data_IF_569278596166
#
_entry.id   IF_569278596166
#
_cell.length_a   1.000
_cell.length_b   1.000
_cell.length_c   1.000
_cell.angle_alpha   90.00
_cell.angle_beta   90.00
_cell.angle_gamma   90.00
#
_symmetry.space_group_name_H-M   'P 1'
#
loop_
_entity.id
_entity.type
_entity.pdbx_description
1 polymer ?
#
# COMPACT_ATOMS: atom_id res chain seq x y z
N UNK A 1 -7.03 -1.12 22.11
CA UNK A 1 -6.42 -1.32 20.83
C UNK A 1 -6.18 -0.02 20.52
N UNK A 2 -5.08 0.09 19.27
CA UNK A 2 -5.17 1.26 18.70
C UNK A 2 -5.85 0.66 17.29
N UNK A 3 -6.95 1.42 16.62
CA UNK A 3 -8.24 0.38 15.57
C UNK A 3 -8.22 2.14 14.21
N UNK A 4 -9.03 1.82 13.58
CA UNK A 4 -9.51 2.64 12.65
C UNK A 4 -11.00 2.45 12.30
N UNK A 5 -11.39 3.68 11.90
CA UNK A 5 -12.58 4.11 12.06
C UNK A 5 -13.19 4.47 10.48
N UNK A 6 -13.93 4.47 9.80
CA UNK A 6 -14.29 5.20 8.62
C UNK A 6 -15.16 6.69 8.89
N UNK A 7 -15.00 8.04 8.34
CA UNK A 7 -15.55 8.97 8.73
C UNK A 7 -17.02 9.20 8.36
N UNK A 8 -17.80 9.37 9.35
CA UNK A 8 -19.27 9.07 8.98
C UNK A 8 -19.82 10.14 8.20
N UNK A 9 -19.24 10.89 7.82
CA UNK A 9 -19.65 12.09 7.23
C UNK A 9 -19.88 11.92 5.56
N UNK A 10 -18.35 10.44 5.18
CA UNK A 10 -18.59 10.42 3.76
C UNK A 10 -19.93 9.46 3.63
N UNK A 11 -20.47 9.56 2.41
CA UNK A 11 -21.44 9.04 1.83
C UNK A 11 -21.38 8.17 0.89
N UNK A 12 -22.02 6.90 0.93
CA UNK A 12 -21.80 6.32 -0.01
C UNK A 12 -22.62 5.85 -1.63
N UNK A 13 -21.52 5.85 -2.37
CA UNK A 13 -22.48 5.99 -3.91
C UNK A 13 -22.74 5.05 -4.06
N UNK A 14 -23.86 4.91 -4.82
CA UNK A 14 -24.60 3.88 -4.88
C UNK A 14 -25.66 3.83 -6.94
N UNK A 15 -25.09 3.05 -7.58
CA UNK A 15 -25.30 3.15 -8.80
C UNK A 15 -26.01 2.04 -9.11
N UNK A 16 -27.62 2.13 -9.97
CA UNK A 16 -28.45 0.73 -10.44
C UNK A 16 -28.40 0.15 -9.17
N UNK A 17 -28.45 0.43 -7.72
CA UNK A 17 -28.47 -0.55 -6.64
C UNK A 17 -27.30 -1.10 -6.20
N UNK A 18 -25.98 -1.15 -7.32
CA UNK A 18 -25.02 -1.46 -6.68
C UNK A 18 -24.29 -0.38 -5.74
N UNK A 19 -23.44 -0.79 -4.52
CA UNK A 19 -23.00 0.02 -3.60
C UNK A 19 -21.40 -0.13 -3.63
N UNK A 20 -20.94 1.29 -4.19
CA UNK A 20 -19.62 1.21 -4.56
C UNK A 20 -18.46 1.42 -3.00
N UNK A 21 -17.50 1.14 -2.73
CA UNK A 21 -16.79 1.25 -1.69
C UNK A 21 -16.71 2.49 -0.85
N UNK A 22 -16.12 3.09 0.43
CA UNK A 22 -16.24 4.55 0.61
C UNK A 22 -15.31 5.81 -0.04
N UNK A 23 -14.25 4.56 -0.54
CA UNK A 23 -13.06 5.27 -1.08
C UNK A 23 -12.94 5.52 -2.07
N UNK A 24 -13.44 4.64 -2.97
CA UNK A 24 -13.08 4.50 -4.55
C UNK A 24 -15.07 4.41 -4.99
N UNK A 25 -15.36 5.04 -6.03
CA UNK A 25 -16.41 5.39 -6.73
C UNK A 25 -15.93 5.95 -7.74
N UNK A 26 -17.11 6.34 -9.13
CA UNK A 26 -17.11 6.75 -10.27
C UNK A 26 -17.72 7.96 -10.07
N UNK A 27 -16.67 8.78 -11.13
CA UNK A 27 -17.06 10.19 -10.83
C UNK A 27 -18.06 10.34 -12.44
N UNK A 28 -17.80 9.60 -13.41
CA UNK A 28 -18.29 9.82 -14.67
C UNK A 28 -19.80 8.60 -14.51
N UNK A 29 -20.77 9.08 -15.65
CA UNK A 29 -21.94 8.10 -15.79
C UNK A 29 -21.28 6.36 -16.28
N UNK A 30 -21.67 5.11 -15.33
CA UNK A 30 -21.29 4.15 -16.17
C UNK A 30 -22.18 2.90 -15.33
N UNK A 31 -22.38 2.02 -15.88
CA UNK A 31 -23.80 0.65 -15.25
C UNK A 31 -21.95 -0.52 -14.74
N UNK A 32 -22.74 -0.36 -13.18
CA UNK A 32 -22.09 -1.49 -12.85
C UNK A 32 -21.87 -2.99 -13.06
N UNK A 33 -21.75 -3.75 -13.44
CA UNK A 33 -21.72 -5.12 -13.98
C UNK A 33 -20.96 -6.35 -13.09
N UNK A 34 -21.77 -6.52 -11.61
CA UNK A 34 -21.04 -7.66 -11.21
C UNK A 34 -21.07 -9.03 -11.99
N UNK A 35 -19.92 -10.29 -11.59
CA UNK A 35 -20.11 -11.07 -12.35
C UNK A 35 -18.33 -11.68 -12.04
N UNK A 36 -17.43 -11.98 -13.03
CA UNK A 36 -16.39 -12.24 -13.38
C UNK A 36 -16.19 -12.46 -14.89
N UNK A 37 -14.43 -12.19 -15.42
CA UNK A 37 -14.08 -12.96 -16.37
C UNK A 37 -12.85 -14.01 -16.06
N UNK A 38 -12.58 -15.06 -16.65
CA UNK A 38 -12.00 -15.73 -16.87
C UNK A 38 -11.03 -16.27 -18.10
N UNK A 39 -9.76 -16.50 -17.68
CA UNK A 39 -8.98 -16.66 -18.58
C UNK A 39 -7.80 -17.56 -18.52
N UNK A 40 -7.17 -18.18 -19.50
CA UNK A 40 -6.13 -18.84 -19.42
C UNK A 40 -4.33 -18.01 -19.50
N UNK A 41 -3.81 -17.96 -18.88
CA UNK A 41 -2.48 -17.57 -19.32
C UNK A 41 -0.85 -18.67 -19.09
N UNK A 42 -1.12 -19.19 -20.21
CA UNK A 42 0.50 -20.16 -20.32
C UNK A 42 1.35 -19.72 -18.95
N UNK A 43 2.31 -20.51 -18.40
CA UNK A 43 3.75 -20.09 -17.66
C UNK A 43 4.58 -19.47 -18.43
N UNK A 44 5.01 -18.57 -17.57
CA UNK A 44 5.92 -17.66 -18.46
C UNK A 44 7.46 -18.31 -18.64
N UNK A 45 7.97 -18.26 -19.95
CA UNK A 45 9.38 -18.48 -20.08
C UNK A 45 10.35 -18.25 -18.81
N UNK A 46 11.45 -18.54 -19.17
CA UNK A 46 12.51 -18.29 -18.45
C UNK A 46 13.50 -16.87 -19.09
N UNK A 47 12.99 -16.85 -20.31
CA UNK A 47 13.84 -15.67 -20.91
C UNK A 47 12.42 -14.54 -20.73
N UNK A 48 11.41 -14.81 -20.45
CA UNK A 48 10.25 -13.55 -19.80
C UNK A 48 10.21 -13.76 -18.62
N UNK A 49 10.68 -13.96 -17.64
CA UNK A 49 10.64 -13.92 -16.08
C UNK A 49 11.19 -12.47 -15.65
N UNK A 50 12.52 -12.14 -16.26
CA UNK A 50 13.53 -11.15 -15.79
C UNK A 50 13.64 -11.34 -14.41
N UNK A 51 14.01 -10.56 -13.72
CA UNK A 51 14.42 -10.76 -12.06
C UNK A 51 13.08 -11.12 -11.28
N UNK A 52 11.85 -11.36 -11.91
CA UNK A 52 10.08 -11.85 -11.29
C UNK A 52 11.10 -13.37 -11.29
N UNK A 53 9.70 -13.71 -10.32
CA UNK A 53 9.77 -15.22 -10.29
C UNK A 53 8.69 -15.88 -11.41
N UNK A 54 9.01 -16.78 -12.34
CA UNK A 54 8.44 -17.22 -13.36
C UNK A 54 6.33 -18.22 -12.98
N UNK A 55 5.90 -17.39 -13.51
CA UNK A 55 4.26 -17.57 -12.81
C UNK A 55 4.22 -19.24 -13.90
N UNK A 56 3.56 -20.58 -12.75
CA UNK A 56 3.05 -21.46 -13.69
C UNK A 56 1.59 -21.39 -14.31
N UNK A 57 1.26 -22.36 -15.55
CA UNK A 57 0.32 -21.80 -16.61
C UNK A 57 -0.53 -21.91 -15.11
N UNK A 58 -1.65 -21.00 -15.40
CA UNK A 58 -3.12 -20.33 -14.67
C UNK A 58 -4.03 -20.42 -15.41
N UNK A 59 -5.06 -19.89 -14.43
CA UNK A 59 -6.31 -19.34 -14.62
C UNK A 59 -6.19 -17.77 -13.93
N UNK A 60 -6.24 -16.55 -14.67
CA UNK A 60 -6.87 -15.41 -14.38
C UNK A 60 -8.42 -15.26 -14.85
N UNK A 61 -8.68 -14.63 -13.19
CA UNK A 61 -9.90 -14.28 -12.61
C UNK A 61 -10.33 -12.80 -12.30
N UNK A 62 -10.87 -11.79 -12.96
CA UNK A 62 -11.37 -10.34 -12.79
C UNK A 62 -12.99 -10.85 -11.95
N UNK A 63 -12.68 -10.15 -11.02
CA UNK A 63 -14.32 -10.68 -10.32
C UNK A 63 -14.82 -8.90 -9.35
N UNK A 64 -15.50 -8.67 -9.78
CA UNK A 64 -16.27 -7.00 -9.69
C UNK A 64 -17.94 -8.41 -8.84
N UNK A 65 -17.76 -7.62 -7.39
CA UNK A 65 -18.76 -7.51 -6.52
C UNK A 65 -19.12 -6.11 -5.79
N UNK A 66 -20.46 -6.24 -5.32
CA UNK A 66 -20.66 -5.08 -4.57
C UNK A 66 -19.60 -5.29 -2.96
N UNK A 67 -19.16 -3.92 -2.84
CA UNK A 67 -18.85 -3.88 -1.45
C UNK A 67 -19.35 -4.72 -0.18
N UNK A 68 -21.10 -4.83 0.09
CA UNK A 68 -21.40 -5.53 0.70
C UNK A 68 -21.00 -6.89 0.65
N UNK A 69 -20.49 -7.69 -0.42
CA UNK A 69 -20.12 -8.94 -0.95
C UNK A 69 -18.30 -9.26 -0.46
N UNK A 70 -17.76 -8.04 -0.84
CA UNK A 70 -16.02 -7.91 -0.81
C UNK A 70 -15.69 -9.23 -0.22
N UNK A 71 -15.85 -8.49 1.52
CA UNK A 71 -14.98 -9.07 2.30
C UNK A 71 -15.16 -10.45 2.67
N UNK A 72 -16.51 -11.12 2.22
CA UNK A 72 -17.07 -12.63 2.55
C UNK A 72 -16.34 -13.06 1.49
N UNK A 73 -16.79 -12.78 -0.13
CA UNK A 73 -15.54 -13.52 -0.93
C UNK A 73 -14.11 -13.75 -0.64
N UNK A 74 -13.80 -12.50 -0.46
CA UNK A 74 -11.99 -12.53 0.11
C UNK A 74 -11.69 -13.83 1.64
N UNK A 75 -12.63 -13.37 2.46
CA UNK A 75 -12.71 -14.40 3.08
C UNK A 75 -12.32 -16.25 2.83
N UNK A 76 -13.37 -16.23 1.97
CA UNK A 76 -13.35 -17.67 1.27
C UNK A 76 -12.43 -18.16 0.31
N UNK A 77 -11.92 -17.12 -0.35
CA UNK A 77 -10.70 -17.27 -1.25
C UNK A 77 -9.70 -17.45 -0.34
N UNK A 78 -9.40 -16.77 0.70
CA UNK A 78 -8.41 -16.79 1.16
C UNK A 78 -8.08 -18.57 2.40
N UNK A 79 -9.77 -18.73 2.63
CA UNK A 79 -9.57 -19.85 3.31
C UNK A 79 -9.13 -20.88 2.60
N UNK A 80 -9.72 -21.12 1.20
CA UNK A 80 -8.18 -22.27 0.04
C UNK A 80 -7.20 -22.13 -0.02
N UNK A 81 -6.61 -21.35 0.32
CA UNK A 81 -5.16 -21.14 0.85
C UNK A 81 -4.49 -21.68 2.32
N UNK A 82 -3.30 -22.17 1.59
CA UNK A 82 -2.24 -23.52 2.84
C UNK A 82 -2.62 -22.09 4.22
N UNK A 83 -1.84 -22.80 4.58
CA UNK A 83 -2.31 -22.14 6.75
C UNK A 83 -1.26 -20.68 6.43
N UNK A 84 0.13 -20.64 5.83
CA UNK A 84 0.95 -19.58 5.73
C UNK A 84 1.14 -19.41 4.29
N UNK A 85 1.13 -17.85 3.77
CA UNK A 85 1.27 -17.55 2.16
C UNK A 85 1.97 -16.28 2.38
N UNK A 86 2.37 -15.72 1.47
CA UNK A 86 2.97 -14.31 1.87
C UNK A 86 2.52 -13.42 1.29
N UNK A 87 1.79 -12.58 2.16
CA UNK A 87 0.94 -11.01 1.84
C UNK A 87 1.49 -10.12 1.29
N UNK A 88 0.53 -9.50 0.10
CA UNK A 88 0.75 -8.52 -0.24
C UNK A 88 0.18 -6.87 0.56
N UNK A 89 0.25 -5.86 -0.45
CA UNK A 89 -0.07 -4.50 0.37
C UNK A 89 0.27 -3.29 -0.79
N UNK A 90 -0.44 -3.19 -1.60
CA UNK A 90 0.02 -1.87 -2.37
C UNK A 90 -0.76 -0.68 -1.47
N UNK A 91 0.23 -0.01 -1.61
CA UNK A 91 -0.75 1.43 -1.05
C UNK A 91 -0.39 2.75 -1.85
N UNK A 92 -1.70 3.55 -2.15
CA UNK A 92 -1.17 5.32 -2.69
C UNK A 92 -0.45 5.41 -2.01
N UNK A 93 0.58 5.50 -1.86
CA UNK A 93 1.62 6.65 -0.74
C UNK A 93 1.09 7.82 -1.26
N UNK A 94 2.49 8.66 -0.63
CA UNK A 94 2.98 10.43 -0.88
C UNK A 94 4.05 10.41 -1.77
N UNK A 95 4.35 9.37 -2.75
CA UNK A 95 5.46 9.61 -3.27
C UNK A 95 4.96 10.31 -4.59
N UNK A 96 5.90 11.38 -4.86
CA UNK A 96 5.20 11.75 -6.28
C UNK A 96 5.58 11.83 -7.55
N UNK A 97 6.06 10.55 -7.82
CA UNK A 97 7.04 10.04 -8.55
C UNK A 97 6.79 8.53 -8.69
N UNK A 98 5.98 8.17 -8.24
CA UNK A 98 5.20 7.00 -7.58
C UNK A 98 4.36 6.73 -7.02
N UNK A 99 2.92 6.13 -7.98
CA UNK A 99 1.17 6.09 -8.07
C UNK A 99 1.18 5.10 -6.69
N UNK A 100 1.66 3.88 -6.89
CA UNK A 100 1.86 3.03 -5.98
C UNK A 100 3.05 1.99 -5.26
N UNK A 101 3.18 1.87 -3.97
CA UNK A 101 3.56 1.64 -2.79
C UNK A 101 4.07 -0.31 -2.87
N UNK A 102 4.52 -1.09 -3.67
CA UNK A 102 3.82 -2.38 -3.64
C UNK A 102 4.92 -3.04 -2.23
N UNK A 103 4.29 -3.51 -1.31
CA UNK A 103 4.78 -3.99 -0.34
C UNK A 103 4.97 -5.99 -0.32
N UNK A 104 6.04 -6.12 -0.31
CA UNK A 104 5.50 -8.03 -0.17
C UNK A 104 6.49 -8.82 1.14
N UNK A 105 6.06 -9.56 1.47
CA UNK A 105 6.67 -10.08 2.24
C UNK A 105 7.46 -11.52 1.50
N UNK A 106 9.04 -11.39 1.91
CA UNK A 106 9.15 -12.31 1.66
C UNK A 106 10.01 -14.01 2.12
N UNK A 107 8.85 -14.02 3.20
CA UNK A 107 8.78 -15.56 4.26
C UNK A 107 7.51 -15.49 4.10
N UNK A 108 7.14 -17.12 4.38
CA UNK A 108 5.31 -16.69 4.74
C UNK A 108 4.80 -16.67 6.02
N UNK A 109 3.52 -15.80 6.27
CA UNK A 109 3.12 -15.16 7.63
C UNK A 109 2.19 -16.22 7.27
N UNK A 110 1.86 -16.67 8.56
CA UNK A 110 0.57 -17.72 9.11
C UNK A 110 -1.23 -16.81 9.20
N UNK A 111 -1.98 -17.30 8.63
CA UNK A 111 -2.77 -17.13 7.92
C UNK A 111 -3.69 -16.09 9.33
N UNK A 112 -3.43 -16.73 10.57
CA UNK A 112 -4.04 -15.84 11.85
C UNK A 112 -3.44 -14.86 12.01
N UNK A 113 -2.14 -14.17 11.75
CA UNK A 113 -1.67 -13.06 11.82
C UNK A 113 -2.38 -11.91 10.79
N UNK A 114 -2.48 -12.18 9.18
CA UNK A 114 -3.64 -11.76 8.27
C UNK A 114 -4.95 -11.40 9.15
N UNK A 115 -5.64 -12.69 9.27
CA UNK A 115 -6.92 -12.00 9.45
C UNK A 115 -7.29 -11.33 10.82
N UNK A 116 -6.14 -11.41 11.85
CA UNK A 116 -6.58 -10.46 12.68
C UNK A 116 -5.61 -9.06 12.25
N UNK A 117 -5.41 -9.15 11.69
CA UNK A 117 -4.66 -7.09 11.28
C UNK A 117 -5.79 -6.62 10.36
N UNK A 118 -6.68 -7.67 9.05
CA UNK A 118 -7.27 -7.43 8.62
C UNK A 118 -9.03 -6.93 9.27
N UNK A 119 -9.09 -7.47 10.67
CA UNK A 119 -10.13 -7.54 11.58
C UNK A 119 -9.81 -6.39 12.09
N UNK A 120 -8.90 -6.11 12.50
CA UNK A 120 -8.53 -5.19 13.64
C UNK A 120 -8.57 -3.47 12.48
N UNK A 121 -8.03 -3.65 11.45
CA UNK A 121 -8.15 -2.14 10.61
C UNK A 121 -9.01 -2.86 9.15
N UNK A 122 -10.20 -3.39 9.87
CA UNK A 122 -11.14 -3.69 8.62
C UNK A 122 -11.56 -2.27 7.52
N UNK A 123 -12.25 -1.12 7.70
CA UNK A 123 -12.34 0.08 7.48
C UNK A 123 -11.40 0.36 6.49
N UNK A 124 -9.87 0.07 6.80
CA UNK A 124 -8.91 0.31 5.65
C UNK A 124 -8.54 -0.53 4.08
N UNK A 125 -8.71 -2.02 4.84
CA UNK A 125 -8.66 -2.93 3.57
C UNK A 125 -9.85 -2.88 2.68
N UNK A 126 -10.84 -2.65 3.26
CA UNK A 126 -12.43 -2.80 2.13
C UNK A 126 -13.08 -1.94 2.27
N UNK A 127 -12.69 -0.62 2.25
CA UNK A 127 -13.76 0.24 2.21
C UNK A 127 -12.38 1.70 1.93
N UNK A 128 -11.63 2.05 1.93
CA UNK A 128 -10.46 2.73 1.72
C UNK A 128 -9.97 2.74 0.10
N UNK A 129 -9.91 4.02 -0.59
CA UNK A 129 -9.47 3.41 -1.78
C UNK A 129 -7.99 3.69 -2.16
N UNK A 130 -7.32 3.85 -0.83
CA UNK A 130 -5.99 4.30 -1.03
C UNK A 130 -5.10 2.77 -0.91
N UNK A 131 -5.91 1.53 -1.34
CA UNK A 131 -5.16 0.26 -0.45
C UNK A 131 -5.98 -0.81 -1.51
N UNK A 132 -4.82 -1.77 -2.08
CA UNK A 132 -4.92 -3.22 -2.50
C UNK A 132 -4.55 -3.84 -1.23
N UNK A 133 -4.34 -5.18 -1.67
CA UNK A 133 -4.13 -5.97 -0.74
C UNK A 133 -4.73 -7.41 -1.07
N UNK A 134 -3.53 -8.70 -0.55
CA UNK A 134 -4.04 -9.99 -0.82
C UNK A 134 -2.76 -10.94 -0.46
N UNK A 135 -2.72 -12.16 -0.70
CA UNK A 135 -2.24 -13.17 -0.64
C UNK A 135 -1.66 -13.80 -1.69
N UNK A 136 0.12 -14.66 -1.74
CA UNK A 136 -0.09 -15.45 -2.62
C UNK A 136 0.85 -16.68 -1.97
N UNK A 137 0.10 -17.74 -2.12
CA UNK A 137 0.97 -19.46 -2.36
C UNK A 137 1.44 -19.79 -2.93
N UNK A 138 2.85 -19.92 -3.37
CA UNK A 138 3.46 -21.13 -3.77
C UNK A 138 2.97 -22.37 -4.32
N UNK A 139 2.79 -23.55 -3.06
CA UNK A 139 2.44 -24.61 -3.27
C UNK A 139 1.00 -24.65 -2.57
N UNK A 140 0.22 -25.22 -2.83
CA UNK A 140 -0.76 -24.77 -4.24
C UNK A 140 -0.26 -23.39 -4.90
N UNK A 141 0.46 -23.56 -6.19
CA UNK A 141 0.05 -21.56 -6.63
C UNK A 141 -1.40 -21.54 -6.43
N UNK A 142 -1.37 -20.19 -5.61
CA UNK A 142 -3.07 -19.90 -5.42
C UNK A 142 -2.57 -17.86 -5.54
N UNK A 143 -3.13 -17.35 -6.07
CA UNK A 143 -3.10 -15.67 -6.03
C UNK A 143 -4.45 -15.07 -5.67
N UNK A 144 -4.56 -14.67 -4.55
CA UNK A 144 -6.19 -13.47 -4.89
C UNK A 144 -5.73 -12.29 -4.28
N UNK A 145 -5.87 -11.33 -4.28
CA UNK A 145 -6.09 -9.56 -4.15
C UNK A 145 -7.17 -9.31 -5.02
N UNK A 146 -7.26 -8.01 -3.70
CA UNK A 146 -8.23 -7.04 -3.88
C UNK A 146 -7.37 -5.64 -3.77
N UNK A 147 -7.42 -5.09 -4.75
CA UNK A 147 -6.95 -3.43 -5.69
C UNK A 147 -7.53 -2.55 -4.87
N UNK A 148 -7.10 -1.47 -4.96
CA UNK A 148 -7.22 -0.08 -4.71
C UNK A 148 -8.38 -0.04 -5.36
N UNK A 149 -8.78 -0.30 -6.47
CA UNK A 149 -10.66 -0.38 -7.20
C UNK A 149 -11.67 -1.38 -6.59
N UNK A 150 -10.99 -2.37 -5.26
CA UNK A 150 -12.00 -3.16 -5.10
C UNK A 150 -12.32 -4.21 -5.89
N UNK A 151 -11.45 -4.72 -6.92
CA UNK A 151 -11.75 -5.70 -7.61
C UNK A 151 -10.87 -6.75 -7.11
N UNK A 152 -11.13 -7.89 -6.96
CA UNK A 152 -10.64 -9.40 -6.77
C UNK A 152 -9.85 -9.91 -8.09
N UNK A 153 -8.72 -10.12 -8.41
CA UNK A 153 -8.29 -10.48 -8.50
C UNK A 153 -7.49 -11.91 -8.00
N UNK A 154 -8.02 -13.32 -8.42
CA UNK A 154 -7.31 -14.57 -8.28
C UNK A 154 -7.10 -15.24 -9.75
N UNK A 155 -5.32 -15.85 -9.06
CA UNK A 155 -4.63 -16.53 -10.19
C UNK A 155 -4.14 -18.16 -9.42
N UNK A 156 -4.89 -19.08 -10.15
CA UNK A 156 -4.64 -20.41 -9.69
C UNK A 156 -4.45 -21.19 -10.93
N UNK A 157 -3.33 -22.55 -10.49
CA UNK A 157 -3.45 -23.50 -11.00
C UNK A 157 -4.40 -24.04 -11.92
N UNK A 158 -4.56 -24.82 -12.94
CA UNK A 158 -6.05 -25.67 -13.86
C UNK A 158 -6.58 -26.71 -13.10
N UNK A 159 -5.57 -27.16 -11.92
CA UNK A 159 -5.82 -28.32 -10.73
C UNK A 159 -7.02 -27.24 -9.86
N UNK A 160 -6.76 -26.11 -9.48
CA UNK A 160 -7.18 -25.19 -8.45
C UNK A 160 -8.39 -24.48 -9.14
N UNK A 161 -8.79 -24.20 -10.39
CA UNK A 161 -9.65 -23.77 -10.82
C UNK A 161 -10.96 -24.21 -10.54
N UNK A 162 -11.20 -25.59 -10.35
CA UNK A 162 -12.36 -26.46 -10.02
C UNK A 162 -12.84 -25.57 -8.70
N UNK A 163 -12.38 -25.05 -7.99
CA UNK A 163 -12.49 -25.12 -6.56
C UNK A 163 -12.84 -23.40 -6.55
N UNK A 164 -12.64 -22.72 -7.40
CA UNK A 164 -12.50 -21.04 -7.38
C UNK A 164 -14.36 -21.01 -8.10
N UNK A 165 -14.35 -21.95 -9.54
CA UNK A 165 -15.30 -22.10 -10.00
C UNK A 165 -16.32 -22.00 -9.50
N UNK A 166 -16.33 -22.92 -8.21
CA UNK A 166 -17.75 -23.77 -7.54
C UNK A 166 -18.13 -22.89 -6.43
N UNK A 167 -16.76 -21.70 -6.00
CA UNK A 167 -17.01 -20.81 -5.15
C UNK A 167 -17.95 -19.25 -5.79
N UNK A 168 -17.09 -18.95 -6.67
CA UNK A 168 -17.48 -17.91 -7.65
C UNK A 168 -19.43 -18.23 -7.55
N UNK A 169 -19.25 -19.68 -7.77
CA UNK A 169 -20.59 -20.12 -8.33
C UNK A 169 -21.88 -20.10 -6.53
N UNK A 170 -21.39 -20.71 -5.98
CA UNK A 170 -21.84 -20.05 -4.50
C UNK A 170 -22.09 -18.67 -4.13
N UNK A 171 -21.22 -17.97 -4.38
CA UNK A 171 -21.93 -16.49 -4.24
C UNK A 171 -22.66 -16.24 -5.60
N UNK A 172 -23.23 -16.59 -6.73
CA UNK A 172 -24.22 -15.87 -7.67
C UNK A 172 -23.64 -15.61 -8.67
N UNK A 173 -22.38 -15.66 -8.85
CA UNK A 173 -21.79 -15.02 -9.64
C UNK A 173 -21.77 -15.72 -11.03
N UNK A 174 -22.26 -14.92 -12.40
CA UNK A 174 -21.61 -15.82 -13.35
C UNK A 174 -20.50 -15.35 -14.08
N UNK A 175 -19.91 -16.18 -14.83
CA UNK A 175 -18.97 -15.54 -15.71
C UNK A 175 -19.68 -14.86 -16.94
N UNK A 176 -19.12 -13.83 -17.38
CA UNK A 176 -19.36 -12.13 -18.12
C UNK A 176 -18.02 -11.99 -18.90
N UNK A 177 -17.74 -11.64 -19.69
CA UNK A 177 -16.70 -10.86 -20.93
C UNK A 177 -15.96 -9.91 -20.29
N UNK A 178 -16.82 -8.74 -20.03
CA UNK A 178 -16.31 -7.55 -19.08
C UNK A 178 -17.35 -7.14 -17.86
N UNK A 179 -17.11 -7.40 -17.10
CA UNK A 179 -17.30 -7.43 -15.25
C UNK A 179 -16.66 -6.02 -15.35
N UNK A 180 -17.72 -4.94 -14.55
CA UNK A 180 -18.01 -3.44 -14.61
C UNK A 180 -17.71 -2.75 -13.17
N UNK A 181 -16.28 -2.63 -12.59
CA UNK A 181 -16.36 -1.82 -10.99
C UNK A 181 -16.16 -0.54 -10.99
N UNK A 182 -15.59 0.13 -10.02
CA UNK A 182 -15.17 1.62 -10.10
C UNK A 182 -14.56 1.86 -11.18
N UNK A 183 -13.03 1.05 -11.62
CA UNK A 183 -12.48 1.15 -12.80
C UNK A 183 -12.62 1.44 -14.05
N UNK A 184 -14.59 0.84 -14.70
CA UNK A 184 -14.63 1.06 -15.58
C UNK A 184 -15.38 2.27 -16.37
N UNK A 185 -15.22 3.36 -15.58
CA UNK A 185 -15.02 4.87 -15.69
C UNK A 185 -13.86 5.23 -15.00
N UNK A 186 -14.13 7.20 -15.46
CA UNK A 186 -13.31 7.73 -14.87
C UNK A 186 -13.74 8.01 -13.43
N UNK A 187 -12.86 8.00 -12.11
CA UNK A 187 -13.02 7.56 -10.58
C UNK A 187 -12.41 8.66 -9.85
N UNK A 188 -12.41 8.25 -8.66
CA UNK A 188 -11.42 9.39 -7.30
C UNK A 188 -11.18 8.07 -6.73
N UNK A 189 -10.11 8.09 -5.98
CA UNK A 189 -9.31 7.75 -4.72
C UNK A 189 -9.08 8.67 -3.42
N UNK A 190 -9.43 8.39 -2.22
CA UNK A 190 -9.66 8.84 -1.20
C UNK A 190 -9.47 7.86 -0.30
N UNK A 191 -8.89 8.38 0.84
CA UNK A 191 -8.94 7.85 2.23
C UNK A 191 -10.38 7.79 2.81
N UNK A 192 -10.72 7.29 3.56
CA UNK A 192 -12.17 7.24 4.39
C UNK A 192 -11.52 7.24 5.84
N UNK A 193 -10.82 7.44 6.30
CA UNK A 193 -10.41 7.29 7.78
C UNK A 193 -11.07 8.14 8.65
N UNK A 194 -11.64 7.86 9.55
CA UNK A 194 -11.69 9.14 10.53
C UNK A 194 -9.88 9.51 11.26
N UNK A 195 -9.77 10.55 11.03
CA UNK A 195 -8.53 10.81 12.33
C UNK A 195 -8.63 12.20 12.99
N UNK A 196 -9.49 12.02 13.49
CA UNK A 196 -9.29 13.57 14.92
C UNK A 196 -8.31 13.45 15.55
N UNK A 197 -7.67 14.99 15.68
CA UNK A 197 -6.72 15.21 16.69
C UNK A 197 -7.00 14.52 18.37
N UNK A 198 -8.04 14.58 18.73
CA UNK A 198 -8.55 14.33 20.05
C UNK A 198 -8.44 12.46 20.16
N UNK A 199 -8.37 11.61 19.37
CA UNK A 199 -8.65 10.30 19.22
C UNK A 199 -7.22 9.91 18.61
N UNK A 200 -6.12 10.05 19.60
CA UNK A 200 -4.86 9.09 18.63
C UNK A 200 -4.29 8.01 18.91
N UNK A 201 -5.88 7.01 19.36
CA UNK A 201 -6.16 5.78 19.48
C UNK A 201 -7.10 5.12 17.45
N UNK A 202 -7.50 6.11 17.33
CA UNK A 202 -7.82 6.18 15.65
C UNK A 202 -6.70 6.41 14.58
N UNK A 203 -5.84 5.01 13.76
CA UNK A 203 -5.05 5.24 13.21
C UNK A 203 -5.52 6.12 12.15
N UNK A 204 -4.66 6.76 11.60
CA UNK A 204 -4.67 7.39 9.97
C UNK A 204 -3.66 5.81 8.64
N UNK A 205 -4.29 6.35 8.12
CA UNK A 205 -4.17 5.23 6.80
C UNK A 205 -2.23 4.68 6.97
N UNK A 206 -1.09 5.59 7.09
CA UNK A 206 -0.19 6.02 7.22
C UNK A 206 0.61 4.93 8.40
N UNK A 207 -0.17 4.86 9.68
CA UNK A 207 0.15 4.50 10.80
C UNK A 207 -0.13 3.25 10.58
N UNK A 208 -1.44 2.78 9.95
CA UNK A 208 -1.69 1.50 9.68
C UNK A 208 -0.64 0.77 9.06
N UNK A 209 -0.36 1.12 7.78
CA UNK A 209 0.40 0.61 6.93
C UNK A 209 1.89 0.74 7.45
N UNK A 210 2.57 1.07 8.39
CA UNK A 210 3.67 0.64 9.05
C UNK A 210 3.68 -0.11 10.04
N UNK A 211 2.43 -0.36 10.84
CA UNK A 211 1.86 -1.71 12.08
C UNK A 211 1.67 -2.57 10.71
N UNK A 212 1.04 -2.96 9.75
CA UNK A 212 0.84 -4.18 8.76
C UNK A 212 2.11 -4.46 8.67
N UNK A 213 2.95 -3.41 8.10
CA UNK A 213 4.82 -4.06 7.38
C UNK A 213 5.21 -4.46 8.79
N UNK A 214 5.06 -4.30 9.90
CA UNK A 214 5.68 -4.94 10.92
C UNK A 214 5.39 -6.22 11.12
N UNK A 215 3.62 -6.12 11.27
CA UNK A 215 3.11 -7.18 11.60
C UNK A 215 3.26 -8.53 10.63
N UNK A 216 2.90 -8.51 9.21
CA UNK A 216 3.49 -9.25 8.37
C UNK A 216 4.65 -9.24 7.83
N UNK A 217 5.56 -8.59 8.33
CA UNK A 217 6.92 -8.31 7.81
C UNK A 217 7.16 -7.69 6.45
N UNK A 218 6.44 -7.07 5.75
CA UNK A 218 6.41 -6.46 4.25
C UNK A 218 7.65 -5.53 4.56
N UNK A 219 8.37 -5.68 2.88
CA UNK A 219 9.20 -4.60 2.18
C UNK A 219 8.75 -4.12 1.33
N UNK A 220 9.29 -3.00 1.07
CA UNK A 220 8.75 -2.24 0.13
C UNK A 220 9.46 -2.94 -1.30
N UNK A 221 9.01 -3.17 -2.37
CA UNK A 221 9.34 -3.84 -3.33
C UNK A 221 9.77 -3.10 -4.03
N UNK A 222 10.05 -2.52 -4.42
CA UNK A 222 11.26 -1.57 -4.96
C UNK A 222 12.84 -1.40 -5.43
N UNK A 223 13.33 -1.43 -6.03
CA UNK A 223 15.30 -1.41 -6.18
C UNK A 223 15.53 -0.16 -5.50
N UNK A 224 16.19 -0.20 -4.41
CA UNK A 224 16.54 0.92 -3.44
C UNK A 224 17.69 1.60 -3.89
N UNK A 225 18.62 1.27 -5.01
CA UNK A 225 19.96 1.75 -5.88
C UNK A 225 19.10 2.39 -6.99
N UNK A 226 18.01 2.59 -7.76
CA UNK A 226 18.13 3.34 -8.74
C UNK A 226 16.56 4.33 -8.26
N UNK A 227 16.67 5.62 -9.62
CA UNK A 227 15.53 6.55 -8.87
C UNK A 227 14.77 6.69 -9.66
N UNK A 228 14.06 5.55 -10.47
CA UNK A 228 12.97 6.13 -12.05
C UNK A 228 12.03 6.07 -11.28
N UNK A 229 10.62 6.90 -12.50
CA UNK A 229 9.32 7.66 -11.68
C UNK A 229 8.48 5.88 -12.47
N UNK A 230 7.56 6.01 -12.68
CA UNK A 230 6.54 4.82 -13.00
C UNK A 230 6.39 4.44 -14.64
N UNK A 231 7.62 5.32 -15.58
CA UNK A 231 7.71 5.26 -16.80
C UNK A 231 8.82 4.66 -16.89
N UNK A 232 9.76 4.44 -15.72
CA UNK A 232 11.14 3.90 -16.06
C UNK A 232 12.61 4.93 -16.57
N UNK A 233 11.79 6.39 -16.09
CA UNK A 233 12.62 7.31 -16.87
C UNK A 233 13.67 7.72 -15.51
N UNK A 234 14.92 8.09 -15.78
CA UNK A 234 15.73 8.45 -14.45
C UNK A 234 15.40 10.11 -14.22
N UNK A 235 14.91 10.01 -12.66
CA UNK A 235 14.89 11.05 -11.75
C UNK A 235 16.09 12.09 -11.93
N UNK A 236 17.28 11.72 -10.99
CA UNK A 236 18.18 11.82 -10.79
C UNK A 236 18.04 12.25 -9.39
N UNK A 237 18.96 13.58 -9.13
CA UNK A 237 18.57 13.65 -7.61
C UNK A 237 17.55 14.78 -7.56
N UNK A 238 16.68 13.93 -6.32
CA UNK A 238 15.09 14.75 -5.97
C UNK A 238 15.49 14.98 -4.42
N UNK A 239 14.84 15.91 -4.28
CA UNK A 239 14.35 15.90 -2.32
C UNK A 239 13.45 14.56 -2.07
N UNK A 240 14.19 14.38 -0.77
CA UNK A 240 13.36 13.17 0.05
C UNK A 240 12.72 14.01 1.18
N UNK A 241 11.36 13.43 1.81
CA UNK A 241 10.66 12.93 2.71
C UNK A 241 10.82 12.06 3.37
N UNK A 242 11.52 11.90 4.16
CA UNK A 242 11.70 10.50 4.95
C UNK A 242 10.86 10.92 6.59
N UNK A 243 10.38 9.75 7.06
CA UNK A 243 10.07 9.31 8.47
C UNK A 243 10.37 8.74 9.03
N UNK A 244 11.04 8.91 10.13
CA UNK A 244 12.09 7.71 10.89
C UNK A 244 11.06 7.41 12.42
N UNK A 245 10.65 6.39 12.51
CA UNK A 245 10.47 6.16 14.16
C UNK A 245 12.06 5.49 15.03
N UNK A 246 12.34 6.47 15.96
CA UNK A 246 13.17 6.76 16.90
C UNK A 246 12.75 6.25 18.29
N UNK A 247 13.50 5.42 18.81
CA UNK A 247 13.60 5.02 20.19
C UNK A 247 15.20 4.76 21.03
N UNK A 248 15.02 5.18 22.20
CA UNK A 248 16.45 5.46 22.75
C UNK A 248 16.51 4.63 24.06
N UNK A 249 17.77 5.15 24.71
CA UNK A 249 17.52 4.63 26.38
C UNK A 249 16.74 5.50 27.16
N UNK A 250 17.25 6.64 26.96
CA UNK A 250 16.75 7.79 27.66
C UNK A 250 14.93 7.95 26.80
N UNK A 251 14.80 7.80 26.26
CA UNK A 251 13.05 7.30 25.80
C UNK A 251 12.79 6.17 25.19
N UNK A 252 12.80 5.07 25.68
CA UNK A 252 12.61 3.70 25.07
C UNK A 252 10.93 3.78 24.21
N UNK A 253 10.27 4.78 24.72
CA UNK A 253 9.29 4.31 23.75
C UNK A 253 9.54 5.36 22.45
N UNK A 254 8.17 4.75 21.49
CA UNK A 254 8.50 5.17 19.80
C UNK A 254 8.10 6.65 19.69
N UNK A 255 9.04 7.68 19.07
CA UNK A 255 8.92 8.70 18.60
C UNK A 255 9.22 9.06 17.54
N UNK A 256 8.78 10.13 16.55
CA UNK A 256 9.03 10.09 14.71
C UNK A 256 10.09 11.07 14.82
N UNK A 257 10.69 11.20 13.84
CA UNK A 257 11.13 12.60 13.41
C UNK A 257 11.46 12.39 11.97
N UNK A 258 10.79 13.88 11.50
CA UNK A 258 10.62 13.72 9.81
C UNK A 258 12.05 15.10 9.11
N UNK A 259 12.76 13.91 8.21
CA UNK A 259 13.57 14.10 7.24
C UNK A 259 13.29 15.06 6.32
N UNK A 260 13.94 16.09 5.87
CA UNK A 260 13.91 16.65 4.65
C UNK A 260 15.51 16.06 3.84
N UNK A 261 15.48 15.68 2.90
CA UNK A 261 16.91 15.98 2.21
C UNK A 261 17.09 15.91 0.85
N UNK A 262 18.14 15.66 0.51
CA UNK A 262 18.18 15.53 -1.25
C UNK A 262 19.33 14.55 -1.15
N UNK A 263 18.50 13.31 -2.20
CA UNK A 263 19.67 11.76 -2.42
C UNK A 263 18.85 11.50 -3.56
N UNK A 264 20.18 11.10 -4.19
CA UNK A 264 19.90 9.96 -6.15
C UNK A 264 18.91 9.19 -5.88
N UNK A 265 18.94 8.38 -4.54
CA UNK A 265 18.50 7.25 -4.73
C UNK A 265 18.00 6.73 -3.31
N UNK A 266 16.72 5.75 -3.32
CA UNK A 266 16.23 5.37 -1.69
C UNK A 266 17.43 4.76 -0.95
N UNK A 267 18.36 4.43 -0.94
CA UNK A 267 19.14 3.48 -0.03
C UNK A 267 19.89 4.94 0.25
N UNK A 268 20.39 6.16 -0.31
CA UNK A 268 20.69 7.24 0.07
C UNK A 268 20.10 7.89 0.67
N UNK A 269 18.85 8.09 0.87
CA UNK A 269 17.89 8.79 1.20
C UNK A 269 17.69 8.03 3.04
N UNK A 270 17.34 6.98 3.04
CA UNK A 270 17.69 5.91 4.25
C UNK A 270 19.03 6.43 4.88
N UNK A 271 20.00 6.89 4.83
CA UNK A 271 21.61 6.50 5.26
C UNK A 271 21.41 7.76 5.62
N UNK A 272 20.90 9.14 4.47
CA UNK A 272 21.26 10.43 5.30
C UNK A 272 20.24 10.82 6.27
N UNK A 273 18.50 9.85 6.01
CA UNK A 273 17.86 9.93 7.52
C UNK A 273 18.75 9.48 8.57
N UNK A 274 19.27 8.68 8.80
CA UNK A 274 19.78 8.04 10.09
C UNK A 274 21.27 9.12 10.38
N UNK A 275 21.35 9.75 9.59
CA UNK A 275 22.45 10.73 10.14
C UNK A 275 21.78 12.59 10.39
N UNK A 276 20.67 12.81 10.16
CA UNK A 276 19.97 13.44 10.60
C UNK A 276 19.83 13.36 11.60
N UNK A 277 18.55 12.24 12.03
CA UNK A 277 18.09 12.06 13.06
C UNK A 277 19.05 11.98 14.20
N UNK A 278 20.41 11.64 14.04
CA UNK A 278 21.37 11.19 14.82
C UNK A 278 22.13 12.82 15.23
N UNK A 279 21.76 13.31 14.47
CA UNK A 279 22.38 15.14 14.76
C UNK A 279 21.48 16.07 15.88
N UNK A 280 19.81 15.23 15.77
CA UNK A 280 19.23 16.22 16.77
C UNK A 280 18.64 15.51 17.49
N UNK A 281 19.40 14.49 18.14
CA UNK A 281 19.28 13.31 19.00
C UNK A 281 20.70 13.18 19.74
N UNK A 282 21.47 13.53 20.49
CA UNK A 282 22.71 13.83 20.67
C UNK A 282 22.58 12.77 21.96
N UNK A 283 21.60 12.89 22.75
CA UNK A 283 21.85 12.23 24.62
C UNK A 283 20.62 11.19 24.28
N UNK A 284 21.41 10.02 23.43
CA UNK A 284 20.10 8.40 22.70
C UNK A 284 20.50 7.66 24.15
N UNK A 285 21.65 7.95 25.06
CA UNK A 285 22.18 6.81 26.13
C UNK A 285 23.13 5.61 24.98
N UNK A 286 23.11 4.74 25.57
CA UNK A 286 24.15 3.34 24.87
C UNK A 286 23.22 3.36 23.85
N UNK A 287 22.33 3.20 23.57
CA UNK A 287 21.71 2.67 22.35
C UNK A 287 20.44 3.48 21.30
N UNK A 288 20.86 4.10 20.08
CA UNK A 288 19.70 4.08 19.57
C UNK A 288 19.10 4.06 18.44
N UNK A 289 17.98 3.33 18.43
CA UNK A 289 17.30 2.79 17.39
C UNK A 289 16.44 3.66 16.06
N UNK A 290 16.73 3.50 15.05
CA UNK A 290 16.19 4.41 14.09
C UNK A 290 15.71 3.40 12.49
N UNK A 291 14.65 3.28 12.82
CA UNK A 291 13.88 2.54 11.70
C UNK A 291 13.12 3.86 10.53
N UNK A 292 13.81 3.58 9.51
CA UNK A 292 13.20 4.73 8.32
C UNK A 292 11.44 4.00 7.99
N UNK A 293 10.65 4.94 8.27
CA UNK A 293 8.97 3.86 8.15
C UNK A 293 8.45 4.35 6.70
N UNK A 294 9.28 5.63 6.53
CA UNK A 294 9.00 6.20 5.17
C UNK A 294 10.24 6.93 4.03
N UNK A 295 10.05 6.87 2.95
CA UNK A 295 10.85 7.54 1.85
C UNK A 295 10.22 8.16 0.83
N UNK A 296 9.62 9.11 0.82
CA UNK A 296 8.97 9.64 -0.39
C UNK A 296 9.80 10.61 -1.27
N UNK A 297 9.57 10.63 -2.43
CA UNK A 297 10.21 11.40 -3.82
C UNK A 297 8.86 13.11 -3.25
N UNK A 298 10.01 14.35 -4.01
CA UNK A 298 8.73 15.19 -3.47
C UNK A 298 9.30 15.99 -4.96
N UNK A 299 9.06 17.01 -5.50
CA UNK A 299 8.72 17.65 -6.71
C UNK A 299 9.23 18.99 -5.80
N UNK A 300 9.97 20.11 -6.64
CA UNK A 300 10.51 21.16 -5.76
C UNK A 300 9.57 21.75 -5.74
N UNK A 301 8.21 21.91 -6.14
CA UNK A 301 6.90 22.84 -6.31
C UNK A 301 5.95 22.26 -5.05
N UNK A 302 6.21 21.27 -4.39
CA UNK A 302 5.82 20.56 -2.82
C UNK A 302 6.51 21.24 -1.97
N UNK A 303 7.77 20.82 -2.28
CA UNK A 303 8.55 21.50 -1.36
C UNK A 303 8.93 22.41 -0.78
N UNK A 304 8.72 23.43 -2.23
CA UNK A 304 8.82 25.26 -1.60
C UNK A 304 7.26 25.40 -0.90
N UNK A 305 6.53 24.92 -1.89
CA UNK A 305 4.74 25.35 -0.77
C UNK A 305 5.19 24.64 0.70
N UNK A 306 5.30 23.79 0.88
CA UNK A 306 5.63 23.28 2.34
C UNK A 306 6.35 24.75 3.23
N UNK A 307 7.30 25.07 2.91
CA UNK A 307 7.83 26.07 3.22
C UNK A 307 7.30 27.74 3.69
N UNK A 308 5.64 28.10 3.16
CA UNK A 308 4.60 28.75 3.63
C UNK A 308 4.36 28.17 4.71
N UNK A 309 4.20 26.83 5.02
CA UNK A 309 3.38 26.56 6.29
C UNK A 309 4.40 25.73 7.56
N UNK A 310 5.92 25.27 6.93
CA UNK A 310 7.13 25.34 8.42
C UNK A 310 7.52 26.09 8.22
N UNK A 311 7.93 27.14 9.18
CA UNK A 311 8.80 28.25 9.28
C UNK A 311 10.02 27.87 9.03
N UNK A 312 10.21 26.50 9.55
CA UNK A 312 11.89 26.11 10.37
C UNK A 312 12.29 25.72 8.50
N UNK A 313 11.73 25.26 7.44
CA UNK A 313 12.00 25.34 6.55
C UNK A 313 12.52 26.24 5.51
N UNK A 314 13.15 26.68 4.26
CA UNK A 314 13.62 27.39 3.44
C UNK A 314 14.06 27.34 2.19
N UNK A 315 13.07 28.21 1.33
CA UNK A 315 13.22 26.98 -0.29
C UNK A 315 14.54 26.90 -0.75
N UNK A 316 14.42 26.23 -1.69
CA UNK A 316 15.97 25.20 -2.28
C UNK A 316 16.15 26.35 -3.30
N UNK A 317 17.36 25.87 -4.26
CA UNK A 317 17.72 26.83 -5.33
C UNK A 317 17.75 25.55 -6.04
N UNK A 318 18.33 25.46 -7.21
CA UNK A 318 18.49 24.66 -8.13
C UNK A 318 19.69 23.89 -8.14
N UNK A 319 20.58 25.00 -7.09
CA UNK A 319 22.22 24.12 -7.48
C UNK A 319 22.55 23.70 -6.02
N UNK A 320 20.99 23.59 -4.98
CA UNK A 320 21.20 22.84 -3.32
C UNK A 320 20.48 20.89 -4.22
N UNK A 321 20.44 21.07 -5.30
CA UNK A 321 20.02 19.67 -5.99
C UNK A 321 20.95 18.83 -6.23
N UNK A 322 22.33 19.99 -6.67
CA UNK A 322 23.59 19.47 -7.53
C UNK A 322 24.31 18.26 -6.25
N UNK A 323 23.91 17.91 -4.73
CA UNK A 323 24.72 17.15 -3.78
C UNK A 323 24.02 17.22 -2.75
N UNK A 324 24.15 15.75 -2.23
CA UNK A 324 23.79 14.81 -1.52
C UNK A 324 23.52 15.46 -0.01
N UNK A 325 22.47 15.69 0.61
CA UNK A 325 22.72 16.42 1.98
C UNK A 325 21.55 16.09 2.67
N UNK A 326 21.34 16.26 4.11
CA UNK A 326 20.38 16.62 4.65
C UNK A 326 20.12 18.12 5.04
N UNK A 327 18.85 18.44 4.63
CA UNK A 327 17.86 19.61 4.15
C UNK A 327 18.05 20.29 6.07
N UNK A 328 16.74 19.14 6.64
CA UNK A 328 16.65 19.54 8.08
C UNK A 328 16.22 18.41 8.41
N UNK A 329 16.56 17.97 9.89
CA UNK A 329 15.86 16.59 10.38
C UNK A 329 14.76 17.50 11.59
N UNK A 330 13.71 17.26 11.69
CA UNK A 330 12.44 17.90 12.79
C UNK A 330 11.96 16.54 13.62
N UNK A 331 11.71 16.53 15.02
CA UNK A 331 10.88 15.88 15.75
C UNK A 331 9.47 16.35 15.04
N UNK A 332 9.02 15.19 15.14
CA UNK A 332 7.28 14.85 14.51
C UNK A 332 6.76 15.38 16.56
N UNK A 333 6.00 16.58 16.62
CA UNK A 333 5.08 16.38 18.08
C UNK A 333 4.23 15.52 17.42
N UNK A 334 4.18 14.13 18.73
CA UNK A 334 3.06 13.48 18.19
C UNK A 334 1.88 13.69 18.98
#
# INVERSE_FOLDING_TARGET
MPSCQTDPSIERVTVSGFPFPLGVYPVEPMVPLPGYASEFEPADSEDDAGDWEAWPDRYVYDIVVPITRLEALWQQLFALMPGRVFPILDYIGHDEYREIDPYIAYEPVGKEHITNVLRDYRPFFFEDGMVGFGAVSEEPFFYAFVDEHKIVTVRVTPEEKPKVDKLLAAFDLEPIDEPAGADAAAHEHRSVLLMPDDRPDLLGPDEIVERVRDEWQLILNVDPDTNLDDEDEEIGRTIWRCVARVASEQKPNDSYCEVYLVADCMRRAEELTQVGVGSITPDSGSWLDIIVVSANRMTKESFDGLTSSKKELKSIKTKDLSAEQVLIALPLSG
#
